data_IF_756248671455
#
_entry.id   IF_756248671455
#
_cell.length_a   1.000
_cell.length_b   1.000
_cell.length_c   1.000
_cell.angle_alpha   90.00
_cell.angle_beta   90.00
_cell.angle_gamma   90.00
#
_symmetry.space_group_name_H-M   'P 1'
#
loop_
_entity.id
_entity.type
_entity.pdbx_description
1 polymer ?
#
# COMPACT_ATOMS: atom_id res chain seq x y z
N UNK A 1 11.20 -75.31 -39.93
CA UNK A 1 10.38 -74.25 -40.38
C UNK A 1 10.66 -73.39 -39.18
N UNK A 2 11.17 -72.08 -39.80
CA UNK A 2 11.46 -70.93 -38.81
C UNK A 2 10.52 -69.61 -38.74
N UNK A 3 9.71 -69.82 -37.65
CA UNK A 3 8.52 -68.74 -37.67
C UNK A 3 8.98 -67.66 -37.51
N UNK A 4 8.90 -66.23 -38.54
CA UNK A 4 9.19 -64.69 -37.99
C UNK A 4 8.12 -64.15 -36.95
N UNK A 5 8.35 -63.53 -36.15
CA UNK A 5 7.63 -63.13 -35.30
C UNK A 5 7.21 -61.82 -35.78
N UNK A 6 6.90 -61.30 -36.56
CA UNK A 6 6.82 -59.64 -37.03
C UNK A 6 6.57 -58.66 -35.58
N UNK A 7 7.48 -58.19 -35.41
CA UNK A 7 7.20 -56.79 -34.50
C UNK A 7 6.56 -55.77 -34.69
N UNK A 8 5.04 -56.23 -34.48
CA UNK A 8 3.95 -55.07 -34.84
C UNK A 8 3.75 -54.56 -33.18
N UNK A 9 3.67 -54.73 -32.21
CA UNK A 9 3.02 -54.28 -30.71
C UNK A 9 3.71 -52.54 -30.58
N UNK A 10 4.34 -52.85 -31.02
CA UNK A 10 5.33 -51.67 -30.31
C UNK A 10 5.17 -50.20 -31.21
N UNK A 11 4.60 -49.95 -32.30
CA UNK A 11 4.14 -49.01 -32.92
C UNK A 11 2.40 -48.58 -32.69
N UNK A 12 2.08 -49.26 -32.47
CA UNK A 12 0.54 -49.63 -31.89
C UNK A 12 0.69 -49.00 -29.96
N UNK A 13 1.38 -49.32 -29.54
CA UNK A 13 1.56 -48.56 -28.04
C UNK A 13 1.62 -47.42 -28.04
N UNK A 14 3.15 -46.70 -29.26
CA UNK A 14 3.40 -45.54 -29.02
C UNK A 14 2.14 -44.53 -29.48
N UNK A 15 1.51 -45.17 -30.26
CA UNK A 15 0.10 -44.20 -30.61
C UNK A 15 -0.85 -44.02 -30.16
N UNK A 16 -1.25 -44.84 -29.39
CA UNK A 16 -2.00 -44.49 -28.22
C UNK A 16 -1.40 -44.12 -26.84
N UNK A 17 0.14 -43.64 -26.63
CA UNK A 17 0.51 -43.36 -25.35
C UNK A 17 0.30 -41.38 -26.09
N UNK A 18 0.51 -41.46 -27.49
CA UNK A 18 0.38 -40.15 -27.75
C UNK A 18 -1.14 -38.96 -27.98
N UNK A 19 -1.90 -40.70 -27.57
CA UNK A 19 -3.60 -39.60 -28.14
C UNK A 19 -3.97 -39.36 -26.23
N UNK A 20 -2.99 -39.75 -25.29
CA UNK A 20 -3.34 -39.11 -24.13
C UNK A 20 -2.38 -37.98 -23.66
N UNK A 21 -1.77 -36.96 -24.69
CA UNK A 21 -1.38 -36.22 -24.32
C UNK A 21 -1.84 -34.71 -25.43
N UNK A 22 -3.42 -35.03 -25.57
CA UNK A 22 -4.36 -33.72 -25.53
C UNK A 22 -3.92 -32.62 -24.01
N UNK A 23 -2.73 -31.29 -24.31
CA UNK A 23 -3.49 -30.53 -23.68
C UNK A 23 -4.15 -30.36 -22.88
N UNK A 24 -4.83 -30.85 -21.75
CA UNK A 24 -5.72 -30.10 -20.82
C UNK A 24 -5.69 -28.48 -21.16
N UNK A 25 -6.50 -28.14 -22.43
CA UNK A 25 -6.85 -26.91 -22.05
C UNK A 25 -7.65 -26.08 -21.14
N UNK A 26 -6.58 -25.22 -19.97
CA UNK A 26 -6.69 -24.71 -19.52
C UNK A 26 -7.98 -24.18 -19.80
N UNK A 27 -9.76 -24.38 -19.46
CA UNK A 27 -10.26 -23.18 -19.85
C UNK A 27 -10.21 -22.11 -18.37
N UNK A 28 -9.91 -20.93 -18.95
CA UNK A 28 -10.12 -19.89 -17.85
C UNK A 28 -10.99 -20.05 -16.76
N UNK A 29 -11.05 -20.63 -15.42
CA UNK A 29 -12.30 -20.10 -14.76
C UNK A 29 -12.57 -18.69 -15.50
N UNK A 30 -14.01 -18.41 -15.62
CA UNK A 30 -14.63 -17.40 -15.40
C UNK A 30 -14.63 -16.79 -13.96
N UNK A 31 -13.66 -15.22 -13.83
CA UNK A 31 -13.69 -14.43 -12.89
C UNK A 31 -14.34 -13.50 -12.90
N UNK A 32 -15.20 -13.26 -11.94
CA UNK A 32 -16.14 -12.40 -11.82
C UNK A 32 -14.96 -11.21 -11.30
N UNK A 33 -14.69 -10.06 -12.09
CA UNK A 33 -14.63 -8.94 -11.08
C UNK A 33 -15.20 -8.09 -11.18
N UNK A 34 -14.95 -7.18 -9.71
CA UNK A 34 -15.92 -6.37 -8.76
C UNK A 34 -14.94 -5.09 -8.23
N UNK A 35 -15.23 -4.49 -8.79
CA UNK A 35 -14.57 -2.64 -8.27
C UNK A 35 -15.91 -2.19 -7.08
N UNK A 36 -15.64 -1.50 -6.15
CA UNK A 36 -16.28 -0.61 -4.99
C UNK A 36 -15.89 0.78 -5.16
N UNK A 37 -16.61 1.46 -5.80
CA UNK A 37 -16.97 3.14 -5.55
C UNK A 37 -16.68 3.72 -4.06
N UNK A 38 -16.36 5.11 -3.74
CA UNK A 38 -16.34 5.09 -2.74
C UNK A 38 -16.05 6.67 -2.83
N UNK A 39 -17.03 8.02 -2.56
CA UNK A 39 -17.05 9.45 -2.80
C UNK A 39 -16.12 9.70 -1.40
N UNK A 40 -16.14 10.96 -1.14
CA UNK A 40 -15.79 11.92 -0.42
C UNK A 40 -16.17 13.40 -0.62
N UNK A 41 -17.67 14.03 0.62
CA UNK A 41 -17.39 15.27 0.10
C UNK A 41 -17.30 15.94 1.49
N UNK A 42 -16.58 17.28 1.30
CA UNK A 42 -16.74 18.35 2.15
C UNK A 42 -17.49 19.49 2.03
N UNK A 43 -18.09 19.69 3.64
CA UNK A 43 -18.38 21.05 4.07
C UNK A 43 -17.38 21.62 4.91
N UNK A 44 -18.35 23.01 5.45
CA UNK A 44 -17.36 24.00 6.29
C UNK A 44 -16.37 24.87 5.42
N UNK A 45 -15.50 25.41 6.81
CA UNK A 45 -14.34 26.40 6.07
C UNK A 45 -13.19 24.81 5.90
N UNK A 46 -13.42 24.22 4.41
CA UNK A 46 -12.51 23.52 3.85
C UNK A 46 -10.74 23.85 3.95
N UNK A 47 -9.94 22.85 4.55
CA UNK A 47 -8.82 22.94 4.47
C UNK A 47 -8.03 23.36 3.59
N UNK A 48 -6.64 24.49 3.72
CA UNK A 48 -5.84 24.72 2.46
C UNK A 48 -4.88 24.38 3.31
N UNK A 49 -3.56 23.30 2.89
CA UNK A 49 -3.50 22.75 1.83
C UNK A 49 -4.78 21.45 1.81
N UNK A 50 -5.33 21.45 0.62
CA UNK A 50 -6.38 19.94 1.31
C UNK A 50 -5.92 18.70 2.02
N UNK A 51 -6.57 18.04 3.21
CA UNK A 51 -6.38 16.57 3.06
C UNK A 51 -6.67 15.74 2.91
N UNK A 52 -5.74 14.05 3.11
CA UNK A 52 -5.84 13.40 2.26
C UNK A 52 -6.70 11.92 4.03
N UNK A 53 -7.85 11.86 3.04
CA UNK A 53 -8.48 10.96 3.83
C UNK A 53 -7.93 9.25 3.16
N UNK A 54 -8.23 8.01 4.16
CA UNK A 54 -7.90 6.98 3.97
C UNK A 54 -8.97 6.07 4.07
N UNK A 55 -9.39 5.10 3.28
CA UNK A 55 -9.99 4.38 3.30
C UNK A 55 -10.24 3.21 3.03
N UNK A 56 -10.63 2.01 3.94
CA UNK A 56 -10.55 0.81 4.12
C UNK A 56 -11.17 -0.19 4.04
N UNK A 57 -11.19 -1.00 3.10
CA UNK A 57 -12.01 -2.26 2.87
C UNK A 57 -11.85 -3.65 3.59
N UNK A 58 -12.49 -4.22 4.29
CA UNK A 58 -12.33 -5.64 5.17
C UNK A 58 -12.85 -6.39 4.77
N UNK A 59 -13.30 -7.53 4.14
CA UNK A 59 -13.62 -8.75 3.94
C UNK A 59 -13.70 -9.18 5.36
N UNK A 60 -15.50 -9.73 5.46
CA UNK A 60 -15.63 -10.64 6.73
C UNK A 60 -15.39 -12.50 6.25
N UNK A 61 -15.28 -13.33 6.90
CA UNK A 61 -15.02 -14.47 6.92
C UNK A 61 -13.78 -15.05 5.96
N UNK A 62 -13.69 -15.41 4.83
CA UNK A 62 -13.01 -15.62 3.59
C UNK A 62 -13.50 -15.18 2.90
N UNK A 63 -14.17 -14.14 2.65
CA UNK A 63 -14.27 -13.23 1.39
C UNK A 63 -12.85 -12.43 0.74
N UNK A 64 -12.62 -12.91 -0.42
CA UNK A 64 -11.70 -12.68 -1.52
C UNK A 64 -11.57 -11.10 -1.38
N UNK A 65 -9.93 -10.53 -0.64
CA UNK A 65 -9.45 -9.24 -0.66
C UNK A 65 -8.83 -8.84 -1.92
N UNK A 66 -8.65 -7.68 -2.56
CA UNK A 66 -7.69 -7.31 -3.68
C UNK A 66 -6.45 -6.82 -2.54
N UNK A 67 -5.08 -6.56 -3.71
CA UNK A 67 -4.21 -6.50 -3.49
C UNK A 67 -4.01 -5.62 -2.18
N UNK A 68 -4.46 -4.56 -2.92
CA UNK A 68 -4.14 -3.44 -1.77
C UNK A 68 -6.18 -3.26 -1.13
N UNK A 69 -6.20 -3.10 -0.07
CA UNK A 69 -7.70 -3.18 0.93
C UNK A 69 -7.76 -1.56 1.34
N UNK A 70 -6.89 -0.76 1.05
CA UNK A 70 -6.33 0.47 1.18
C UNK A 70 -6.78 1.87 0.22
N UNK A 71 -7.52 2.80 0.21
CA UNK A 71 -7.35 3.91 -0.88
C UNK A 71 -6.86 5.09 -0.05
N UNK A 72 -6.69 5.88 -1.20
CA UNK A 72 -6.71 7.63 -0.31
C UNK A 72 -7.52 8.50 -1.46
N UNK A 73 -8.25 9.20 -0.65
CA UNK A 73 -8.79 10.60 -1.19
C UNK A 73 -8.43 11.63 -0.93
N UNK A 74 -7.96 12.56 -1.48
CA UNK A 74 -7.58 13.86 -1.29
C UNK A 74 -8.54 15.18 -1.24
N UNK A 75 -8.90 15.66 -0.48
CA UNK A 75 -9.66 16.68 -0.67
C UNK A 75 -11.29 16.41 -1.40
N UNK A 76 -12.62 16.69 -1.59
CA UNK A 76 -13.59 16.18 -2.17
C UNK A 76 -13.52 15.33 -3.28
N UNK A 77 -13.63 13.81 -3.53
CA UNK A 77 -13.22 13.32 -4.49
C UNK A 77 -13.95 11.96 -4.72
N UNK A 78 -13.68 11.22 -5.49
CA UNK A 78 -14.09 9.73 -5.95
C UNK A 78 -13.02 8.89 -6.50
N UNK A 79 -12.78 7.40 -5.92
CA UNK A 79 -11.97 6.43 -6.11
C UNK A 79 -12.59 5.19 -6.10
N UNK A 80 -11.92 4.35 -6.44
CA UNK A 80 -12.30 2.81 -6.42
C UNK A 80 -11.04 2.15 -5.81
N UNK A 81 -12.04 1.16 -4.79
CA UNK A 81 -10.75 0.05 -4.63
C UNK A 81 -10.12 -0.80 -5.87
N UNK A 82 -9.58 -1.39 -5.51
CA UNK A 82 -8.95 -1.88 -6.85
C UNK A 82 -9.88 -3.39 -6.72
N UNK A 83 -9.79 -4.05 -8.31
CA UNK A 83 -11.34 -5.10 -7.99
C UNK A 83 -10.77 -6.45 -7.38
N UNK A 84 -12.19 -6.81 -6.81
CA UNK A 84 -11.81 -8.15 -6.28
C UNK A 84 -12.33 -9.02 -7.08
N UNK A 85 -11.28 -10.16 -7.45
CA UNK A 85 -11.70 -11.29 -8.55
C UNK A 85 -12.65 -12.53 -7.22
N UNK A 86 -13.24 -12.79 -8.14
CA UNK A 86 -14.54 -14.26 -7.75
C UNK A 86 -14.76 -15.28 -8.84
N UNK A 87 -14.06 -16.18 -8.24
CA UNK A 87 -13.85 -17.89 -9.05
C UNK A 87 -15.21 -18.34 -8.71
N UNK A 88 -15.99 -18.21 -7.68
CA UNK A 88 -16.90 -19.20 -6.59
C UNK A 88 -18.32 -18.63 -7.15
N UNK A 89 -19.57 -18.74 -7.46
CA UNK A 89 -20.74 -18.60 -7.10
C UNK A 89 -20.99 -18.79 -5.61
N UNK A 90 -21.49 -17.43 -4.60
CA UNK A 90 -21.65 -17.36 -3.55
C UNK A 90 -21.84 -15.60 -3.09
N UNK A 91 -22.14 -15.54 -1.85
CA UNK A 91 -22.30 -14.27 -1.14
C UNK A 91 -21.08 -13.96 -0.35
N UNK A 92 -20.77 -12.74 -0.47
CA UNK A 92 -19.44 -12.21 0.50
C UNK A 92 -20.21 -10.54 0.85
N UNK A 93 -19.27 -10.54 1.90
CA UNK A 93 -19.63 -9.54 2.53
C UNK A 93 -18.38 -8.85 2.99
N UNK A 94 -18.30 -7.61 3.04
CA UNK A 94 -17.49 -6.48 3.33
C UNK A 94 -17.61 -5.36 4.45
N UNK A 95 -17.06 -4.67 5.21
CA UNK A 95 -16.92 -3.46 5.78
C UNK A 95 -16.42 -2.41 4.75
N UNK A 96 -16.41 -0.99 4.63
CA UNK A 96 -16.05 -0.33 4.11
C UNK A 96 -16.29 1.07 5.27
N UNK A 97 -14.56 1.18 5.96
CA UNK A 97 -14.83 2.61 6.45
C UNK A 97 -13.43 3.52 6.67
N UNK A 98 -14.02 5.43 6.68
CA UNK A 98 -13.20 5.76 7.05
C UNK A 98 -12.26 6.18 8.02
N UNK A 99 -10.38 6.12 7.91
CA UNK A 99 -9.92 6.56 9.16
C UNK A 99 -10.16 8.08 9.63
N UNK A 100 -10.16 8.30 10.47
CA UNK A 100 -10.35 9.92 11.49
C UNK A 100 -8.93 10.73 10.37
N UNK A 101 -9.44 11.84 10.40
CA UNK A 101 -8.44 12.34 9.76
C UNK A 101 -7.64 13.40 11.09
N UNK A 102 -6.48 14.05 11.10
CA UNK A 102 -5.72 14.70 11.42
C UNK A 102 -5.63 16.32 12.00
N UNK A 103 -6.58 16.91 11.23
CA UNK A 103 -6.85 18.24 11.64
C UNK A 103 -7.69 18.27 12.76
N UNK A 104 -7.64 19.36 14.04
CA UNK A 104 -8.49 19.56 15.29
C UNK A 104 -9.98 20.07 14.95
N UNK A 105 -9.95 21.11 13.58
CA UNK A 105 -10.87 21.53 13.39
C UNK A 105 -12.08 20.59 12.59
N UNK A 106 -11.73 19.60 12.33
CA UNK A 106 -12.16 18.12 11.31
C UNK A 106 -13.16 17.47 12.01
N UNK A 107 -14.41 17.47 11.69
CA UNK A 107 -15.20 16.74 11.93
C UNK A 107 -15.35 15.30 11.24
N UNK A 108 -14.95 14.24 11.20
CA UNK A 108 -14.75 13.04 10.35
C UNK A 108 -16.18 12.05 10.10
N UNK A 109 -16.25 11.39 9.45
CA UNK A 109 -17.45 10.70 9.01
C UNK A 109 -16.87 9.25 9.48
N UNK A 110 -17.76 8.54 10.34
CA UNK A 110 -17.57 7.05 11.17
C UNK A 110 -18.05 6.26 11.10
N UNK A 111 -19.25 6.66 9.90
CA UNK A 111 -20.04 5.40 9.02
C UNK A 111 -19.46 4.39 8.73
N UNK A 112 -20.25 3.02 9.03
CA UNK A 112 -19.65 2.23 8.34
C UNK A 112 -20.71 1.33 6.96
N UNK A 113 -20.36 1.38 5.97
CA UNK A 113 -21.01 0.67 4.83
C UNK A 113 -20.93 -0.75 5.31
N UNK A 114 -21.94 -1.80 5.10
CA UNK A 114 -21.89 -2.39 4.96
C UNK A 114 -22.14 -3.05 3.14
N UNK A 115 -21.41 -3.89 2.76
CA UNK A 115 -21.19 -4.09 1.13
C UNK A 115 -21.70 -5.65 1.42
N UNK A 116 -22.58 -5.64 0.60
CA UNK A 116 -23.12 -7.79 -0.24
C UNK A 116 -22.44 -7.83 -1.77
N UNK A 117 -21.74 -8.43 -1.97
CA UNK A 117 -21.09 -8.90 -3.22
C UNK A 117 -22.13 -10.61 -3.46
N UNK A 118 -23.00 -10.39 -4.33
CA UNK A 118 -23.48 -11.69 -4.76
C UNK A 118 -23.14 -11.88 -5.90
N UNK A 119 -22.79 -13.19 -5.91
CA UNK A 119 -21.84 -14.10 -7.56
C UNK A 119 -22.77 -14.97 -7.96
N UNK A 120 -23.36 -15.01 -9.00
CA UNK A 120 -23.85 -15.67 -9.57
C UNK A 120 -23.89 -16.51 -11.08
N UNK A 121 -24.19 -17.53 -11.65
CA UNK A 121 -24.02 -18.22 -12.86
C UNK A 121 -24.40 -17.37 -13.84
N UNK A 122 -24.22 -16.99 -14.71
CA UNK A 122 -24.89 -15.89 -15.64
C UNK A 122 -25.16 -16.87 -16.71
N UNK A 123 -26.29 -16.12 -17.76
CA UNK A 123 -26.93 -16.95 -18.45
C UNK A 123 -25.68 -17.58 -19.50
N UNK A 124 -25.30 -17.37 -20.28
CA UNK A 124 -23.49 -17.69 -20.74
C UNK A 124 -23.08 -18.69 -19.90
N UNK A 125 -23.29 -18.96 -18.98
CA UNK A 125 -22.32 -19.74 -18.33
C UNK A 125 -20.77 -18.67 -17.73
N UNK A 126 -20.87 -17.42 -17.63
CA UNK A 126 -20.01 -16.46 -17.16
C UNK A 126 -20.40 -16.26 -15.91
N UNK A 127 -19.69 -15.71 -14.86
CA UNK A 127 -19.89 -15.45 -13.52
C UNK A 127 -20.52 -13.60 -13.55
N UNK A 128 -21.36 -13.74 -12.75
CA UNK A 128 -22.40 -12.37 -12.56
C UNK A 128 -22.00 -11.58 -11.35
N UNK A 129 -21.72 -10.87 -10.86
CA UNK A 129 -22.12 -10.01 -9.70
C UNK A 129 -22.44 -8.70 -9.22
N UNK A 130 -23.49 -8.67 -8.22
CA UNK A 130 -24.01 -7.65 -7.66
C UNK A 130 -23.58 -6.88 -6.62
N UNK A 131 -23.69 -5.74 -6.90
CA UNK A 131 -22.64 -4.57 -5.51
C UNK A 131 -23.56 -4.58 -4.82
N UNK A 132 -24.29 -4.17 -3.53
CA UNK A 132 -25.07 -3.64 -2.83
C UNK A 132 -24.38 -2.78 -1.55
N UNK A 133 -24.68 -2.05 -0.83
CA UNK A 133 -24.15 -1.37 0.29
C UNK A 133 -25.14 -0.68 1.16
N UNK A 134 -25.14 -0.97 2.54
CA UNK A 134 -26.10 -0.80 3.63
C UNK A 134 -25.15 0.37 4.54
N UNK A 135 -25.78 1.22 5.56
CA UNK A 135 -25.06 1.23 6.72
C UNK A 135 -25.99 0.38 8.12
N UNK A 136 -26.70 -0.58 7.91
CA UNK A 136 -27.13 -1.49 8.89
C UNK A 136 -26.26 -2.98 9.00
N UNK A 137 -26.08 -3.42 9.66
CA UNK A 137 -25.24 -4.25 9.93
C UNK A 137 -25.47 -5.87 9.46
N UNK A 138 -27.07 -5.93 9.31
CA UNK A 138 -27.70 -7.04 8.97
C UNK A 138 -28.31 -6.73 7.72
N UNK A 139 -27.61 -5.93 7.11
CA UNK A 139 -27.55 -5.35 5.75
C UNK A 139 -29.44 -5.27 4.79
N UNK A 140 -30.34 -4.70 6.14
CA UNK A 140 -32.03 -4.67 5.79
C UNK A 140 -32.13 -3.16 5.85
N UNK A 141 -31.35 -2.11 5.83
CA UNK A 141 -31.48 -0.60 5.37
C UNK A 141 -31.89 -0.78 3.65
N UNK A 142 -32.59 0.36 3.56
CA UNK A 142 -32.11 1.32 2.23
C UNK A 142 -30.80 0.92 2.12
N UNK A 143 -30.78 0.61 0.38
CA UNK A 143 -29.55 0.60 -0.61
C UNK A 143 -28.88 2.12 -0.35
N UNK A 144 -27.63 2.28 -0.25
CA UNK A 144 -26.98 3.64 -0.42
C UNK A 144 -25.64 3.50 -1.51
N UNK A 145 -25.08 4.26 -1.47
CA UNK A 145 -24.08 4.37 -2.52
C UNK A 145 -22.77 4.61 -1.22
N UNK A 146 -21.81 4.24 -1.39
CA UNK A 146 -20.47 4.77 -0.36
C UNK A 146 -19.63 5.92 -0.19
N UNK A 147 -20.27 6.54 0.81
CA UNK A 147 -19.85 8.16 0.60
C UNK A 147 -19.12 8.98 1.95
N UNK A 148 -18.45 9.24 2.39
CA UNK A 148 -17.99 10.02 3.60
C UNK A 148 -18.13 11.11 3.03
N UNK A 149 -18.81 11.97 4.20
CA UNK A 149 -19.07 13.59 4.56
C UNK A 149 -17.99 13.86 6.00
N UNK A 150 -17.14 14.24 5.64
CA UNK A 150 -16.40 15.36 6.24
C UNK A 150 -17.28 17.33 6.14
N UNK A 151 -16.44 17.28 7.66
CA UNK A 151 -16.91 19.04 8.02
C UNK A 151 -15.64 19.50 8.84
N UNK A 152 -15.52 20.93 8.54
CA UNK A 152 -14.54 21.85 9.09
C UNK A 152 -15.17 22.78 9.95
N UNK A 153 -15.30 23.26 11.05
CA UNK A 153 -15.30 24.00 11.57
C UNK A 153 -14.46 25.72 11.34
N UNK A 154 -14.86 26.91 11.67
CA UNK A 154 -13.74 28.05 10.67
C UNK A 154 -12.70 28.10 11.75
N UNK A 155 -12.19 28.53 11.20
CA UNK A 155 -10.51 28.50 12.15
C UNK A 155 -10.76 29.84 12.76
N UNK A 156 -10.88 30.40 14.46
CA UNK A 156 -9.95 31.74 14.61
C UNK A 156 -8.71 31.87 14.17
N UNK A 157 -8.67 32.68 12.81
CA UNK A 157 -7.25 33.67 12.64
C UNK A 157 -7.51 35.09 13.36
N UNK A 158 -6.23 34.77 14.12
CA UNK A 158 -6.16 36.27 15.07
C UNK A 158 -5.99 37.35 14.25
N UNK A 159 -7.28 37.88 14.18
CA UNK A 159 -7.10 39.15 13.58
C UNK A 159 -5.46 39.77 13.67
N UNK A 160 -5.12 40.48 12.76
CA UNK A 160 -3.56 40.59 12.67
C UNK A 160 -3.79 42.32 13.30
N UNK A 161 -3.25 41.89 14.42
CA UNK A 161 -2.94 43.71 15.44
C UNK A 161 -1.95 44.37 14.37
N UNK A 162 -2.89 45.74 14.19
CA UNK A 162 -2.35 46.74 13.28
C UNK A 162 -1.07 46.95 13.47
N UNK A 163 0.21 46.59 12.68
CA UNK A 163 1.75 46.83 13.07
C UNK A 163 1.49 48.71 13.09
N UNK A 164 1.69 48.76 14.13
CA UNK A 164 1.70 50.46 14.38
C UNK A 164 3.53 50.45 13.56
N UNK A 165 3.28 51.19 12.21
CA UNK A 165 4.60 51.78 11.40
C UNK A 165 4.68 52.73 12.09
N UNK A 166 6.01 52.81 13.05
CA UNK A 166 6.81 53.94 13.46
C UNK A 166 6.91 54.91 12.45
N UNK A 167 6.46 56.09 12.27
CA UNK A 167 6.19 57.49 11.77
C UNK A 167 7.67 57.44 11.48
N UNK A 168 8.26 57.92 10.02
CA UNK A 168 9.74 57.81 10.51
C UNK A 168 9.93 59.11 10.67
N UNK A 169 10.95 58.90 12.01
CA UNK A 169 11.63 60.35 12.51
C UNK A 169 12.01 61.53 11.55
N UNK A 170 12.00 62.90 11.19
CA UNK A 170 12.15 63.05 9.68
C UNK A 170 13.92 63.59 9.74
N UNK A 171 14.44 63.33 8.67
CA UNK A 171 15.48 63.06 8.42
C UNK A 171 16.34 64.52 8.59
N UNK A 172 17.22 64.22 9.52
CA UNK A 172 18.04 65.61 9.87
C UNK A 172 19.06 65.93 8.60
N UNK A 173 18.52 67.21 7.53
CA UNK A 173 19.68 67.39 6.90
C UNK A 173 21.11 67.73 7.45
N UNK A 174 21.84 67.32 6.30
CA UNK A 174 23.12 67.47 7.17
C UNK A 174 23.69 68.57 6.37
N UNK A 175 24.19 69.72 7.74
CA UNK A 175 25.15 70.73 7.57
C UNK A 175 26.34 70.36 7.53
N UNK A 176 26.50 71.11 5.95
CA UNK A 176 27.28 71.10 4.77
C UNK A 176 29.04 71.33 5.86
N UNK A 177 29.86 70.86 5.73
CA UNK A 177 31.39 70.58 6.38
C UNK A 177 32.68 71.51 5.33
N UNK A 178 33.46 72.19 5.44
CA UNK A 178 33.69 72.52 4.36
C UNK A 178 35.54 72.12 4.65
N UNK A 179 35.41 72.37 2.82
CA UNK A 179 36.63 71.53 2.05
C UNK A 179 38.04 71.63 2.66
N UNK A 180 38.94 70.85 2.79
CA UNK A 180 40.39 71.26 2.74
C UNK A 180 41.02 70.11 2.65
N UNK A 181 42.30 69.87 1.45
CA UNK A 181 42.92 69.29 1.21
C UNK A 181 44.23 70.32 0.60
N UNK A 182 45.77 70.06 0.14
CA UNK A 182 46.20 68.86 0.01
C UNK A 182 47.61 68.58 1.04
N UNK A 183 47.97 67.65 0.88
CA UNK A 183 49.42 66.90 0.81
C UNK A 183 50.03 65.78 1.75
N UNK A 184 50.82 64.81 1.93
CA UNK A 184 51.50 64.45 0.32
C UNK A 184 51.59 62.78 0.50
N UNK A 185 51.76 61.97 -0.49
CA UNK A 185 52.11 60.63 -0.78
C UNK A 185 53.46 60.06 0.07
N UNK A 186 53.70 58.84 0.55
CA UNK A 186 55.04 58.05 0.43
C UNK A 186 53.83 57.10 -0.17
N UNK A 187 54.82 56.40 -1.42
CA UNK A 187 54.17 54.98 -1.77
C UNK A 187 54.83 53.81 -1.00
N UNK A 188 54.53 52.34 -0.99
CA UNK A 188 55.25 51.16 -1.27
C UNK A 188 54.67 49.64 -1.52
N UNK A 189 54.68 49.14 -2.03
CA UNK A 189 54.01 47.99 -2.58
C UNK A 189 55.00 46.70 -3.24
N UNK A 190 54.80 45.72 -2.92
CA UNK A 190 54.72 44.82 -2.57
C UNK A 190 55.57 43.82 -1.88
N UNK A 191 55.39 42.23 -1.02
CA UNK A 191 55.83 41.10 -1.09
C UNK A 191 54.95 40.16 -0.78
N UNK A 192 54.83 39.17 -1.38
CA UNK A 192 54.76 37.81 -0.92
C UNK A 192 55.67 36.80 -1.26
N UNK A 193 56.39 36.04 -0.61
CA UNK A 193 56.04 34.60 -0.42
C UNK A 193 55.92 34.05 1.16
N UNK A 194 54.92 32.42 1.03
CA UNK A 194 55.10 30.79 1.73
C UNK A 194 55.56 30.76 2.89
N UNK A 195 54.69 30.09 3.63
CA UNK A 195 55.21 28.88 3.68
C UNK A 195 55.09 28.51 5.74
N UNK A 196 53.88 27.40 6.82
CA UNK A 196 54.07 27.34 7.32
C UNK A 196 54.45 27.55 8.53
N UNK A 197 54.45 25.95 10.17
CA UNK A 197 53.98 26.25 10.99
C UNK A 197 54.79 25.72 12.54
N UNK A 198 54.38 25.31 13.36
CA UNK A 198 53.46 25.00 13.85
C UNK A 198 53.05 25.50 15.66
N UNK A 199 52.06 25.08 15.88
CA UNK A 199 52.04 24.77 18.01
C UNK A 199 52.23 25.10 18.66
N UNK A 200 51.10 25.24 19.81
CA UNK A 200 51.45 25.02 20.96
C UNK A 200 49.59 25.15 21.56
N UNK A 201 48.94 24.51 21.95
CA UNK A 201 48.94 23.92 23.52
C UNK A 201 47.66 24.25 24.04
N UNK A 202 46.51 24.19 24.74
CA UNK A 202 46.80 22.68 25.39
C UNK A 202 45.40 22.49 25.76
N UNK A 203 45.35 21.03 25.77
CA UNK A 203 44.35 19.93 26.26
C UNK A 203 43.32 20.36 27.24
N UNK A 204 42.06 20.18 27.88
CA UNK A 204 41.73 18.97 28.78
C UNK A 204 40.54 18.74 29.04
N UNK A 205 40.52 17.37 28.67
CA UNK A 205 39.01 16.46 28.53
C UNK A 205 38.90 16.14 30.16
N UNK A 206 37.45 16.43 30.03
CA UNK A 206 36.86 14.79 30.76
C UNK A 206 35.32 14.50 29.79
N UNK A 207 35.56 13.16 29.61
CA UNK A 207 34.54 12.33 28.41
C UNK A 207 34.72 11.00 29.15
N UNK A 208 33.17 10.73 28.75
CA UNK A 208 32.95 9.27 28.28
C UNK A 208 31.54 9.19 27.94
N UNK A 209 31.13 8.44 26.96
CA UNK A 209 31.13 7.17 26.64
C UNK A 209 30.86 6.64 25.21
N UNK A 210 31.30 6.12 24.22
CA UNK A 210 30.55 5.45 23.03
C UNK A 210 28.98 5.71 22.42
N UNK A 211 29.13 5.55 21.44
CA UNK A 211 29.69 4.13 20.11
C UNK A 211 29.36 4.51 19.22
N UNK A 212 29.90 4.60 18.05
CA UNK A 212 30.13 4.68 16.39
C UNK A 212 28.25 4.25 15.78
N UNK A 213 28.35 4.72 14.92
CA UNK A 213 27.68 3.53 13.62
C UNK A 213 26.19 3.04 13.77
N UNK A 214 25.29 3.03 12.87
CA UNK A 214 24.58 2.35 11.88
C UNK A 214 23.50 3.05 11.22
N UNK A 215 23.56 3.52 9.88
CA UNK A 215 22.02 3.06 9.45
C UNK A 215 21.15 2.89 9.00
N UNK A 216 20.23 2.78 10.30
CA UNK A 216 19.07 1.22 9.87
C UNK A 216 18.38 1.76 8.76
N UNK A 217 18.55 0.58 8.36
CA UNK A 217 17.43 0.36 7.09
C UNK A 217 15.76 -0.33 7.61
N UNK A 218 14.98 -0.17 6.78
CA UNK A 218 13.97 -1.10 7.67
C UNK A 218 13.61 -1.94 7.75
N UNK A 219 13.11 -2.73 8.88
CA UNK A 219 13.31 -3.92 9.07
C UNK A 219 11.88 -4.87 8.53
N UNK A 220 12.11 -5.01 7.31
CA UNK A 220 10.71 -6.20 6.85
C UNK A 220 11.11 -7.06 8.62
N UNK A 221 9.54 -7.43 8.92
CA UNK A 221 8.97 -8.58 10.13
C UNK A 221 8.94 -9.58 9.19
N UNK A 222 9.66 -10.39 8.78
CA UNK A 222 9.21 -11.57 8.37
C UNK A 222 9.94 -13.22 9.60
N UNK A 223 8.31 -13.02 10.46
CA UNK A 223 8.10 -14.03 11.51
C UNK A 223 7.30 -14.95 11.19
N UNK A 224 7.28 -15.52 9.68
CA UNK A 224 6.68 -16.37 9.26
C UNK A 224 7.14 -17.57 9.81
N UNK A 225 7.16 -18.11 10.57
CA UNK A 225 8.26 -19.53 10.81
C UNK A 225 8.04 -20.97 10.18
N UNK A 226 8.97 -20.45 9.16
CA UNK A 226 8.82 -21.59 7.81
C UNK A 226 9.30 -22.88 8.13
N UNK A 227 9.72 -23.80 9.47
CA UNK A 227 9.90 -24.95 9.71
C UNK A 227 8.27 -25.53 10.22
N UNK A 228 7.53 -25.02 10.49
CA UNK A 228 5.92 -25.21 10.77
C UNK A 228 5.73 -25.63 9.51
N UNK A 229 5.99 -24.70 8.21
CA UNK A 229 4.99 -24.86 7.17
C UNK A 229 5.55 -26.11 5.99
N UNK A 230 6.99 -26.40 6.76
CA UNK A 230 7.68 -27.81 5.85
C UNK A 230 6.93 -28.65 6.37
N UNK A 231 6.96 -28.75 8.02
CA UNK A 231 6.61 -30.04 9.12
C UNK A 231 5.20 -30.86 8.46
N UNK A 232 4.09 -29.82 8.01
CA UNK A 232 2.65 -29.59 7.60
C UNK A 232 3.04 -30.76 6.09
N UNK A 233 4.28 -29.85 4.91
CA UNK A 233 3.95 -30.42 3.46
C UNK A 233 5.03 -32.37 3.86
N UNK A 234 5.45 -32.44 4.92
CA UNK A 234 6.19 -33.64 4.84
C UNK A 234 5.65 -34.76 5.43
N UNK A 235 4.16 -34.16 6.39
CA UNK A 235 3.43 -35.16 6.78
C UNK A 235 2.11 -35.50 6.06
N UNK A 236 1.58 -34.35 5.35
CA UNK A 236 0.99 -35.10 4.52
C UNK A 236 1.55 -36.03 3.25
N UNK A 237 2.33 -35.79 2.51
CA UNK A 237 3.44 -36.71 1.23
C UNK A 237 3.78 -37.85 1.81
N UNK A 238 3.74 -37.98 3.24
CA UNK A 238 3.76 -39.57 4.00
C UNK A 238 2.65 -40.03 3.93
N UNK A 239 1.69 -39.87 4.21
CA UNK A 239 -0.05 -40.31 4.11
C UNK A 239 -0.40 -40.60 2.62
N UNK A 240 0.32 -39.90 1.41
CA UNK A 240 -0.21 -40.18 0.28
C UNK A 240 0.37 -41.58 -0.60
N UNK A 241 1.75 -41.77 0.23
CA UNK A 241 2.63 -42.62 -0.02
C UNK A 241 2.16 -44.18 0.49
N UNK A 242 1.86 -43.86 2.33
CA UNK A 242 1.34 -45.12 2.39
C UNK A 242 -0.01 -45.50 2.17
N UNK A 243 -0.72 -45.17 1.72
CA UNK A 243 -2.11 -45.31 0.76
C UNK A 243 -1.67 -46.02 -0.31
N UNK A 244 -0.93 -45.28 -1.24
CA UNK A 244 -0.32 -46.01 -2.06
C UNK A 244 0.42 -47.36 -2.37
N UNK A 245 1.17 -47.15 -1.36
CA UNK A 245 1.53 -48.81 -0.97
C UNK A 245 0.26 -49.64 -0.58
N UNK A 246 -0.43 -49.44 0.34
CA UNK A 246 -1.38 -50.13 0.81
C UNK A 246 -2.41 -50.75 -0.73
N UNK A 247 -2.94 -49.38 -1.26
CA UNK A 247 -3.77 -50.22 -2.38
C UNK A 247 -3.07 -50.90 -3.41
N UNK A 248 -1.52 -50.73 -3.29
CA UNK A 248 -0.67 -51.78 -4.46
C UNK A 248 -0.26 -52.99 -3.79
N UNK A 249 -0.52 -53.39 -2.10
CA UNK A 249 -0.67 -54.62 -2.05
C UNK A 249 -1.61 -54.71 -1.65
N UNK A 250 -2.69 -54.92 -1.44
CA UNK A 250 -4.41 -55.44 -1.77
C UNK A 250 -4.12 -55.84 -2.92
N UNK A 251 -4.10 -55.27 -4.09
CA UNK A 251 -4.24 -55.74 -5.35
C UNK A 251 -3.22 -56.72 -6.03
N UNK A 252 -2.37 -57.29 -4.92
CA UNK A 252 -1.33 -58.27 -4.95
C UNK A 252 -1.81 -59.78 -4.39
N UNK A 253 -3.05 -59.65 -3.63
CA UNK A 253 -3.17 -60.43 -2.31
C UNK A 253 -4.59 -60.93 -3.25
N UNK A 254 -5.20 -60.56 -4.07
CA UNK A 254 -6.28 -60.95 -5.17
C UNK A 254 -5.95 -61.28 -6.15
N UNK A 255 -4.89 -61.99 -6.33
CA UNK A 255 -4.71 -62.66 -7.85
C UNK A 255 -3.94 -64.03 -7.18
#
# INVERSE_FOLDING_TARGET
MKTNIRKFPAVLLLAVLCLTVFPISAMAAGVAEVKIPVSVELSGEKPSPDETYTIILQGEDEAPMPEENTITITGAGKAEFPAVEYAVPGVYTYSVSQQPGKLENGHYDNTVYYVKVTVTNGESGDLEAVVVAHTDAQMNSEKQDIGFVNSYDPVDTPTPVPENTPTPLPEKTPTAVPTRTPAATITNTPIKPDSNPPASGTSSYTGNTGSSHVKAMPKTGDNTNIAKWIAVICVSGCVVLLAAVFVRRKKKTDK
#
